data_IF_409700677420
#
_entry.id   IF_409700677420
#
_cell.length_a   1.000
_cell.length_b   1.000
_cell.length_c   1.000
_cell.angle_alpha   90.00
_cell.angle_beta   90.00
_cell.angle_gamma   90.00
#
_symmetry.space_group_name_H-M   'P 1'
#
loop_
_entity.id
_entity.type
_entity.pdbx_description
1 polymer ?
#
# COMPACT_ATOMS: atom_id res chain seq x y z
N UNK A 1 29.87 7.14 10.03
CA UNK A 1 30.80 8.17 8.93
C UNK A 1 30.29 8.39 8.14
N UNK A 2 30.75 9.49 7.62
CA UNK A 2 30.54 9.98 6.57
C UNK A 2 31.37 9.76 4.91
N UNK A 3 29.76 9.22 4.54
CA UNK A 3 30.59 8.52 3.01
C UNK A 3 30.66 9.30 1.52
N UNK A 4 31.99 9.83 0.73
CA UNK A 4 32.18 10.74 -0.03
C UNK A 4 31.97 9.49 -1.36
N UNK A 5 31.42 10.48 -2.42
CA UNK A 5 31.27 9.49 -3.31
C UNK A 5 31.78 10.45 -4.89
N UNK A 6 31.83 10.05 -5.95
CA UNK A 6 31.99 10.50 -7.26
C UNK A 6 30.12 10.28 -7.41
N UNK A 7 30.07 11.42 -8.12
CA UNK A 7 28.25 11.13 -8.24
C UNK A 7 27.86 12.37 -9.41
N UNK A 8 27.12 11.72 -10.12
CA UNK A 8 26.26 13.35 -10.75
C UNK A 8 25.00 14.01 -10.65
N UNK A 9 24.92 14.91 -10.60
CA UNK A 9 24.07 16.17 -9.98
C UNK A 9 22.78 15.86 -11.31
N UNK A 10 21.43 15.64 -10.59
CA UNK A 10 20.64 16.12 -11.46
C UNK A 10 19.08 16.66 -11.62
N UNK A 11 18.45 16.84 -12.38
CA UNK A 11 17.16 17.91 -12.16
C UNK A 11 15.99 17.15 -12.46
N UNK A 12 14.88 16.96 -12.47
CA UNK A 12 13.81 16.10 -12.44
C UNK A 12 12.86 17.24 -12.35
N UNK A 13 12.20 17.93 -12.84
CA UNK A 13 11.41 18.63 -12.58
C UNK A 13 11.87 19.93 -11.16
N UNK A 14 10.55 19.45 -9.91
CA UNK A 14 11.40 20.69 -9.07
C UNK A 14 12.61 19.84 -8.04
N UNK A 15 12.84 18.36 -8.45
CA UNK A 15 13.55 17.47 -7.27
C UNK A 15 15.07 17.62 -7.79
N UNK A 16 15.82 17.85 -7.37
CA UNK A 16 17.73 17.61 -7.78
C UNK A 16 17.84 16.63 -7.13
N UNK A 17 18.38 15.36 -8.05
CA UNK A 17 18.88 13.97 -7.49
C UNK A 17 20.54 14.35 -7.76
N UNK A 18 21.13 13.12 -6.68
CA UNK A 18 22.59 12.56 -7.23
C UNK A 18 22.55 11.19 -6.99
N UNK A 19 23.06 10.78 -9.08
CA UNK A 19 23.20 9.14 -9.18
C UNK A 19 25.02 9.23 -9.09
N UNK A 20 24.85 7.61 -8.55
CA UNK A 20 26.13 7.00 -8.21
C UNK A 20 26.14 5.50 -8.32
N UNK A 21 27.11 4.95 -8.31
CA UNK A 21 27.42 3.86 -8.15
C UNK A 21 28.55 3.60 -6.22
N UNK A 22 27.64 2.32 -5.67
CA UNK A 22 27.92 2.35 -4.37
C UNK A 22 28.47 0.70 -4.50
N UNK A 23 29.54 0.42 -4.04
CA UNK A 23 29.75 -1.22 -3.35
C UNK A 23 28.77 -1.56 -2.36
N UNK A 24 27.99 -3.08 -3.05
CA UNK A 24 26.88 -3.74 -2.18
C UNK A 24 27.43 -3.48 -0.90
N UNK A 25 28.90 -3.93 -0.39
CA UNK A 25 28.80 -4.19 1.19
C UNK A 25 28.75 -2.80 1.63
N UNK A 26 29.09 -1.38 1.23
CA UNK A 26 29.42 -0.31 1.40
C UNK A 26 27.55 -0.02 1.80
N UNK A 27 26.68 0.39 0.73
CA UNK A 27 25.46 0.36 1.03
C UNK A 27 24.57 -0.67 1.80
N UNK A 28 24.83 -1.72 2.14
CA UNK A 28 23.94 -2.22 3.45
C UNK A 28 24.53 -2.11 4.65
N UNK A 29 26.05 -1.17 4.93
CA UNK A 29 26.08 -0.47 6.11
C UNK A 29 25.38 0.80 6.46
N UNK A 30 25.42 1.49 5.28
CA UNK A 30 25.21 3.30 4.98
C UNK A 30 23.84 3.33 4.73
N UNK A 31 22.93 2.64 4.12
CA UNK A 31 21.61 2.77 3.78
C UNK A 31 20.98 1.66 4.85
N UNK A 32 19.59 2.29 5.78
CA UNK A 32 18.66 1.46 6.53
C UNK A 32 17.46 1.51 5.95
N UNK A 33 16.72 0.74 6.43
CA UNK A 33 14.90 0.59 6.13
C UNK A 33 14.20 1.77 6.65
N UNK A 34 12.64 1.99 6.27
CA UNK A 34 11.97 2.73 7.09
C UNK A 34 11.42 1.72 8.51
N UNK A 35 11.55 1.06 8.24
CA UNK A 35 11.04 0.18 9.77
C UNK A 35 12.26 0.22 11.05
N UNK A 36 13.65 1.40 10.38
CA UNK A 36 14.45 1.66 11.26
C UNK A 36 14.48 2.91 12.06
N UNK A 37 13.87 3.52 11.19
CA UNK A 37 13.21 5.35 11.69
C UNK A 37 12.75 4.82 13.06
N UNK A 38 13.47 6.16 13.93
CA UNK A 38 12.65 5.66 15.33
C UNK A 38 11.43 6.82 15.12
N UNK A 39 10.56 7.53 14.24
CA UNK A 39 9.07 7.92 13.70
C UNK A 39 8.56 6.53 13.47
N UNK A 40 9.04 5.15 12.88
CA UNK A 40 8.54 4.16 12.78
C UNK A 40 7.29 4.16 13.04
N UNK A 41 7.15 4.11 14.70
CA UNK A 41 5.63 3.92 16.00
C UNK A 41 4.56 4.53 15.41
N UNK A 42 5.21 5.83 15.10
CA UNK A 42 4.14 7.16 14.92
C UNK A 42 3.47 7.02 13.60
N UNK A 43 4.64 6.39 12.25
CA UNK A 43 3.78 5.95 11.17
C UNK A 43 2.37 5.63 11.43
N UNK A 44 1.22 6.03 10.41
CA UNK A 44 0.37 6.28 10.01
C UNK A 44 0.46 4.52 9.23
N UNK A 45 -0.92 3.82 9.87
CA UNK A 45 -1.10 2.30 8.83
C UNK A 45 -0.32 1.81 7.62
N UNK A 46 -0.68 3.35 6.44
CA UNK A 46 -0.41 3.45 5.53
C UNK A 46 1.19 3.85 5.17
N UNK A 47 1.56 4.59 5.85
CA UNK A 47 3.10 4.81 5.60
C UNK A 47 4.35 3.11 5.96
N UNK A 48 3.71 2.56 6.88
CA UNK A 48 4.04 1.29 7.24
C UNK A 48 3.88 0.50 6.45
N UNK A 49 2.79 0.45 5.47
CA UNK A 49 2.22 -0.59 4.63
C UNK A 49 3.35 -0.44 3.57
N UNK A 50 3.59 1.19 3.23
CA UNK A 50 4.72 0.87 1.39
C UNK A 50 5.71 0.41 1.88
N UNK A 51 6.15 0.04 2.94
CA UNK A 51 7.82 -0.06 3.55
C UNK A 51 7.68 -1.34 4.26
N UNK A 52 6.82 -2.15 4.02
CA UNK A 52 6.91 -3.69 4.42
C UNK A 52 8.07 -4.50 3.63
N UNK A 53 9.02 -5.12 4.05
CA UNK A 53 9.61 -6.07 3.56
C UNK A 53 9.01 -7.49 3.27
N UNK A 54 8.90 -7.95 2.36
CA UNK A 54 8.01 -9.61 2.37
C UNK A 54 9.41 -10.54 2.47
N UNK A 55 9.90 -11.26 3.44
CA UNK A 55 10.70 -11.69 3.69
C UNK A 55 10.59 -13.34 3.03
N UNK A 56 9.58 -13.47 2.95
CA UNK A 56 9.66 -15.00 1.83
C UNK A 56 9.58 -14.63 0.50
N UNK A 57 9.35 -13.57 -0.35
CA UNK A 57 9.98 -13.06 -1.53
C UNK A 57 11.29 -12.92 -1.75
N UNK A 58 11.81 -12.11 -0.49
CA UNK A 58 13.22 -12.06 -0.58
C UNK A 58 14.44 -12.86 -0.72
N UNK A 59 13.58 -14.14 0.23
CA UNK A 59 14.58 -15.18 0.46
C UNK A 59 14.49 -16.20 -0.54
N UNK A 60 13.13 -16.39 -1.19
CA UNK A 60 12.56 -17.31 -2.50
C UNK A 60 12.78 -17.15 -4.01
N UNK A 61 12.92 -16.10 -4.17
CA UNK A 61 12.90 -15.27 -5.42
C UNK A 61 14.45 -14.44 -5.69
N UNK A 62 14.86 -13.64 -4.71
CA UNK A 62 15.48 -12.59 -5.05
C UNK A 62 17.27 -12.74 -4.66
N UNK A 63 17.29 -13.67 -3.45
CA UNK A 63 18.35 -14.00 -2.91
C UNK A 63 18.97 -14.96 -3.96
N UNK A 64 18.48 -15.81 -4.38
CA UNK A 64 18.70 -17.03 -5.61
C UNK A 64 19.30 -16.23 -6.36
N UNK A 65 18.73 -15.71 -6.87
CA UNK A 65 18.59 -14.64 -8.13
C UNK A 65 20.08 -14.06 -8.49
N UNK A 66 20.31 -13.48 -7.16
CA UNK A 66 21.19 -12.89 -7.07
C UNK A 66 22.85 -13.69 -6.86
N UNK A 67 22.29 -14.64 -6.16
CA UNK A 67 23.53 -15.51 -5.42
C UNK A 67 23.66 -16.56 -7.07
N UNK A 68 22.65 -16.97 -8.00
CA UNK A 68 23.06 -17.95 -8.71
C UNK A 68 22.58 -17.65 -9.93
N UNK A 69 22.46 -16.67 -10.65
CA UNK A 69 22.88 -16.14 -11.79
C UNK A 69 24.27 -15.01 -12.07
N UNK A 70 24.65 -15.68 -12.66
CA UNK A 70 26.42 -14.64 -12.77
C UNK A 70 25.49 -13.39 -13.50
N UNK A 71 24.63 -13.20 -14.73
CA UNK A 71 24.33 -12.11 -15.20
C UNK A 71 23.16 -11.39 -14.64
N UNK A 72 23.07 -11.45 -12.82
CA UNK A 72 22.06 -10.62 -12.09
C UNK A 72 21.99 -9.41 -11.96
N UNK A 73 20.90 -8.48 -12.61
CA UNK A 73 21.13 -6.58 -13.15
C UNK A 73 19.75 -6.43 -12.46
N UNK A 74 19.85 -5.25 -11.37
CA UNK A 74 18.54 -4.72 -11.05
C UNK A 74 18.55 -2.80 -11.37
N UNK A 75 17.55 -2.50 -11.56
CA UNK A 75 17.62 -1.22 -11.94
C UNK A 75 18.30 -0.28 -9.95
N UNK A 76 18.47 1.18 -10.25
CA UNK A 76 19.17 1.68 -9.18
C UNK A 76 18.32 1.41 -7.98
N UNK A 77 18.59 1.67 -6.80
CA UNK A 77 17.98 2.19 -5.79
C UNK A 77 17.99 3.11 -5.47
N UNK A 78 16.47 3.91 -5.11
CA UNK A 78 16.31 5.16 -4.51
C UNK A 78 16.43 5.16 -3.27
N UNK A 79 17.13 6.70 -2.73
CA UNK A 79 17.26 6.34 -1.30
C UNK A 79 17.00 8.01 -0.96
N UNK A 80 16.35 7.87 0.00
CA UNK A 80 15.85 9.13 0.89
C UNK A 80 16.95 9.44 1.81
N UNK A 81 17.11 11.24 1.79
CA UNK A 81 18.08 11.91 2.88
C UNK A 81 17.18 11.95 4.04
N UNK A 82 16.68 11.48 4.32
CA UNK A 82 15.39 11.31 5.43
C UNK A 82 15.91 12.56 6.37
N UNK A 83 17.06 12.91 7.03
CA UNK A 83 17.32 14.03 7.91
C UNK A 83 18.80 14.36 7.17
N UNK A 84 19.44 15.19 8.35
CA UNK A 84 20.81 15.72 7.75
C UNK A 84 21.20 16.28 6.04
N UNK A 85 20.09 16.92 5.43
CA UNK A 85 20.41 17.36 4.01
C UNK A 85 20.94 18.45 4.25
N UNK A 86 20.79 19.32 5.44
CA UNK A 86 22.13 20.62 5.05
C UNK A 86 23.86 20.35 5.47
N UNK A 87 23.80 18.82 5.54
CA UNK A 87 25.42 18.06 5.64
C UNK A 87 25.39 18.01 4.64
N UNK A 88 24.68 17.47 3.34
CA UNK A 88 25.32 16.96 2.72
C UNK A 88 25.65 18.28 1.67
N UNK A 89 27.03 17.55 0.91
CA UNK A 89 28.01 18.56 0.33
C UNK A 89 27.91 18.03 -0.81
N UNK A 90 28.29 18.98 -1.90
CA UNK A 90 28.33 18.26 -3.04
C UNK A 90 29.32 19.34 -4.05
N UNK A 91 30.56 19.41 -4.35
CA UNK A 91 31.62 20.11 -4.40
C UNK A 91 31.72 19.49 -6.06
N UNK A 92 31.75 20.61 -7.44
CA UNK A 92 32.00 19.70 -8.46
C UNK A 92 33.30 19.37 -8.95
N UNK A 93 33.73 18.72 -9.93
CA UNK A 93 35.05 18.48 -10.27
C UNK A 93 35.59 19.56 -10.98
N UNK A 94 35.30 20.50 -11.68
CA UNK A 94 35.42 22.14 -12.10
C UNK A 94 36.02 22.67 -10.86
N UNK A 95 35.35 22.85 -9.78
CA UNK A 95 36.01 23.61 -8.80
C UNK A 95 37.38 22.99 -7.79
N UNK A 96 37.22 21.24 -7.81
CA UNK A 96 37.81 20.79 -7.10
C UNK A 96 39.17 20.71 -8.29
N UNK A 97 39.33 20.68 -9.43
CA UNK A 97 40.38 20.23 -10.32
C UNK A 97 40.87 21.33 -10.95
N UNK A 98 40.23 22.28 -10.79
CA UNK A 98 40.29 23.69 -11.83
C UNK A 98 40.62 23.75 -12.98
N UNK A 99 39.67 23.04 -13.84
CA UNK A 99 40.24 22.09 -15.26
C UNK A 99 40.27 24.01 -15.99
N UNK A 100 41.14 24.15 -17.03
CA UNK A 100 40.67 24.99 -18.33
C UNK A 100 40.08 24.68 -19.34
N UNK A 101 39.74 23.34 -19.44
CA UNK A 101 39.30 23.26 -20.45
C UNK A 101 37.70 23.20 -20.68
N UNK A 102 37.58 24.52 -21.52
CA UNK A 102 36.42 25.12 -21.57
C UNK A 102 35.23 24.17 -22.28
N UNK A 103 35.72 23.36 -23.44
CA UNK A 103 34.83 22.40 -23.56
C UNK A 103 33.94 21.08 -23.11
N UNK A 104 34.74 21.31 -21.57
CA UNK A 104 33.86 20.36 -20.63
C UNK A 104 33.75 21.18 -19.23
N UNK A 105 33.37 22.09 -19.40
CA UNK A 105 33.12 23.40 -18.41
C UNK A 105 31.61 22.57 -18.05
N UNK A 106 30.50 22.41 -19.11
CA UNK A 106 29.01 22.21 -18.94
C UNK A 106 28.84 20.59 -17.96
N UNK A 107 29.48 20.16 -18.75
CA UNK A 107 29.86 18.64 -18.29
C UNK A 107 30.15 18.18 -16.87
N UNK A 108 31.03 18.89 -16.59
CA UNK A 108 31.91 18.84 -15.10
C UNK A 108 31.21 19.58 -13.75
N UNK A 109 30.34 20.68 -14.19
CA UNK A 109 29.65 21.39 -13.11
C UNK A 109 28.69 20.13 -12.74
N UNK A 110 27.91 18.88 -13.32
CA UNK A 110 27.19 18.06 -12.88
C UNK A 110 27.49 16.89 -12.20
N UNK A 111 28.71 16.90 -12.59
CA UNK A 111 30.00 15.32 -12.07
C UNK A 111 30.83 16.22 -10.92
N UNK A 112 30.72 15.16 -9.48
CA UNK A 112 31.16 16.10 -8.36
C UNK A 112 31.70 15.19 -7.40
N UNK A 113 31.92 15.60 -6.31
CA UNK A 113 31.79 14.57 -4.91
C UNK A 113 31.20 14.89 -4.10
N UNK A 114 30.18 13.85 -3.66
CA UNK A 114 29.23 13.77 -3.12
C UNK A 114 29.50 13.47 -1.81
N UNK A 115 29.17 14.19 -0.14
CA UNK A 115 29.30 13.82 0.71
C UNK A 115 28.65 14.03 1.53
N UNK A 116 28.17 12.68 2.07
CA UNK A 116 26.51 12.18 2.61
C UNK A 116 26.72 12.02 3.74
N UNK A 117 25.93 12.83 5.53
CA UNK A 117 25.90 12.31 6.02
C UNK A 117 25.84 10.52 6.72
N UNK A 118 25.64 10.53 8.15
CA UNK A 118 25.72 9.37 8.92
C UNK A 118 24.52 8.21 8.49
N UNK A 119 24.76 7.59 8.60
CA UNK A 119 24.20 6.19 7.79
C UNK A 119 22.35 6.12 8.62
N UNK A 120 21.99 6.55 9.84
CA UNK A 120 21.17 6.84 10.07
C UNK A 120 19.89 7.81 9.71
N UNK A 121 20.81 8.77 8.82
CA UNK A 121 19.73 9.20 7.76
C UNK A 121 19.76 8.93 5.94
N UNK A 122 19.64 7.97 5.81
CA UNK A 122 19.94 7.09 4.44
C UNK A 122 18.91 6.23 4.32
N UNK A 123 17.63 6.31 4.12
CA UNK A 123 16.51 5.64 3.54
C UNK A 123 16.30 5.01 2.42
N UNK A 124 16.69 3.67 2.26
CA UNK A 124 15.85 3.04 0.62
C UNK A 124 14.16 3.03 0.58
N UNK A 125 13.93 4.49 -0.33
CA UNK A 125 13.01 4.64 -1.19
C UNK A 125 12.18 3.24 -1.56
N UNK A 126 12.90 3.23 -2.32
CA UNK A 126 12.61 1.87 -3.67
C UNK A 126 14.02 1.01 -3.46
N UNK A 127 13.66 -0.18 -3.50
CA UNK A 127 14.69 -1.09 -3.37
C UNK A 127 14.84 -1.88 -2.25
N UNK A 128 13.63 -1.55 -1.31
CA UNK A 128 13.95 -1.87 0.30
C UNK A 128 13.99 -3.70 -0.10
N UNK A 129 13.29 -4.40 -0.55
CA UNK A 129 13.47 -5.77 -1.14
C UNK A 129 15.00 -6.09 -1.46
N UNK A 130 15.41 -5.52 -2.56
CA UNK A 130 16.67 -5.83 -3.10
C UNK A 130 18.17 -5.47 -2.35
N UNK A 131 17.70 -4.10 -1.49
CA UNK A 131 18.70 -3.69 -0.30
C UNK A 131 18.80 -5.24 0.42
N UNK A 132 17.85 -5.74 1.12
CA UNK A 132 17.64 -7.01 2.62
C UNK A 132 18.05 -7.94 1.38
N UNK A 133 18.12 -8.28 0.09
CA UNK A 133 18.50 -9.42 -0.45
C UNK A 133 19.95 -9.33 -0.94
N UNK A 134 20.72 -8.24 -1.05
CA UNK A 134 21.99 -8.02 -1.06
C UNK A 134 22.37 -8.00 0.05
N UNK A 135 21.87 -7.66 1.79
CA UNK A 135 22.21 -8.15 3.03
C UNK A 135 22.57 -9.61 3.17
N UNK A 136 21.15 -10.22 2.74
CA UNK A 136 21.61 -11.70 3.50
C UNK A 136 22.17 -12.37 1.96
N UNK A 137 22.60 -12.08 1.15
CA UNK A 137 23.19 -12.71 0.15
C UNK A 137 24.56 -12.84 0.46
N UNK A 138 24.74 -11.22 1.41
CA UNK A 138 26.28 -11.13 1.18
C UNK A 138 26.83 -11.71 2.75
N UNK A 139 25.94 -11.87 3.78
CA UNK A 139 26.15 -12.10 5.03
C UNK A 139 25.26 -13.18 5.62
N UNK A 140 24.09 -14.13 4.42
CA UNK A 140 23.72 -15.40 5.67
C UNK A 140 22.16 -14.73 5.93
N UNK A 141 22.40 -15.99 7.22
CA UNK A 141 21.20 -15.22 7.95
C UNK A 141 21.52 -14.04 8.74
N UNK A 142 22.43 -14.22 9.12
CA UNK A 142 23.34 -12.35 9.93
C UNK A 142 22.75 -11.14 8.88
N UNK A 143 22.38 -11.45 7.57
CA UNK A 143 21.90 -10.21 7.20
C UNK A 143 20.74 -10.23 6.59
N UNK A 144 19.85 -10.63 7.67
CA UNK A 144 18.14 -10.17 7.76
C UNK A 144 18.26 -9.68 8.51
N UNK A 145 17.46 -8.15 8.12
CA UNK A 145 17.05 -6.80 8.37
C UNK A 145 16.57 -7.06 10.28
N UNK A 146 16.54 -6.91 11.49
CA UNK A 146 15.69 -7.30 12.30
C UNK A 146 13.86 -7.32 11.86
N UNK A 147 13.73 -6.65 11.22
CA UNK A 147 12.33 -6.05 10.99
C UNK A 147 11.32 -6.95 9.91
N UNK A 148 12.47 -7.76 9.11
CA UNK A 148 11.72 -8.83 7.98
C UNK A 148 11.59 -9.91 8.22
N UNK A 149 10.39 -10.51 8.79
CA UNK A 149 9.91 -11.71 8.86
C UNK A 149 9.87 -12.91 7.90
N UNK A 150 11.37 -13.60 8.50
CA UNK A 150 11.71 -14.69 7.28
C UNK A 150 11.57 -16.12 8.17
N UNK A 151 10.70 -17.21 7.33
CA UNK A 151 10.10 -18.30 7.87
C UNK A 151 11.45 -19.64 8.24
N UNK A 152 11.37 -20.16 9.34
CA UNK A 152 12.35 -20.90 9.71
C UNK A 152 12.73 -22.04 8.73
N UNK A 153 12.26 -22.17 7.91
CA UNK A 153 12.08 -23.33 7.08
C UNK A 153 13.49 -22.82 5.64
N UNK A 154 13.19 -21.37 5.84
CA UNK A 154 13.96 -21.05 4.66
C UNK A 154 15.35 -20.10 5.11
N UNK A 155 15.62 -20.40 6.51
CA UNK A 155 16.78 -19.52 6.94
C UNK A 155 18.23 -20.64 6.90
N UNK A 156 17.93 -21.44 6.77
CA UNK A 156 18.97 -22.67 7.33
C UNK A 156 19.68 -23.14 6.06
N UNK A 157 18.75 -22.57 5.19
CA UNK A 157 19.97 -22.46 3.73
C UNK A 157 20.67 -21.58 3.08
N UNK A 158 20.82 -20.72 3.90
CA UNK A 158 20.88 -19.36 3.42
C UNK A 158 22.44 -18.99 4.32
N UNK A 159 23.11 -19.40 2.43
CA UNK A 159 25.01 -19.48 2.40
C UNK A 159 25.21 -17.89 2.63
N UNK A 160 26.59 -17.35 3.13
CA UNK A 160 26.41 -16.13 3.08
C UNK A 160 28.13 -15.91 1.72
N UNK A 161 27.73 -15.12 0.78
CA UNK A 161 28.82 -14.41 -0.04
C UNK A 161 29.26 -13.69 0.35
N UNK A 162 30.61 -13.71 0.52
CA UNK A 162 31.00 -12.02 0.53
C UNK A 162 31.52 -11.37 -0.71
N UNK A 163 32.06 -11.80 -1.65
CA UNK A 163 31.95 -12.17 -3.16
C UNK A 163 31.68 -10.63 -3.69
N UNK A 164 30.12 -10.90 -3.42
CA UNK A 164 28.75 -10.00 -3.62
C UNK A 164 28.58 -8.88 -3.68
N UNK A 165 29.94 -8.39 -2.19
CA UNK A 165 29.47 -7.30 -1.62
C UNK A 165 30.60 -6.50 -2.40
N UNK A 166 31.20 -7.13 -3.44
CA UNK A 166 32.27 -6.11 -4.02
C UNK A 166 31.92 -5.20 -5.43
N UNK A 167 30.14 -5.89 -5.84
CA UNK A 167 29.63 -5.56 -6.95
C UNK A 167 29.23 -4.03 -7.14
N UNK A 168 29.08 -3.47 -7.79
CA UNK A 168 28.68 -2.00 -8.21
C UNK A 168 27.22 -1.96 -8.09
N UNK A 169 26.86 -1.28 -7.26
CA UNK A 169 25.31 -1.09 -7.21
C UNK A 169 24.80 0.30 -7.56
N UNK A 170 23.91 0.84 -8.64
CA UNK A 170 23.25 2.46 -9.32
C UNK A 170 22.72 2.76 -7.56
N UNK A 171 22.75 4.05 -7.32
CA UNK A 171 21.97 4.37 -6.26
C UNK A 171 21.83 5.93 -6.88
N UNK A 172 20.32 6.58 -5.95
CA UNK A 172 20.18 8.16 -6.31
C UNK A 172 19.43 8.47 -5.14
N UNK A 173 19.93 9.17 -4.81
CA UNK A 173 19.82 10.02 -3.84
C UNK A 173 18.74 11.20 -3.94
N UNK A 174 17.55 11.42 -3.17
CA UNK A 174 16.70 12.23 -2.86
C UNK A 174 16.53 13.05 -1.85
N UNK A 175 16.40 14.12 -1.60
CA UNK A 175 15.91 14.89 -0.57
C UNK A 175 14.43 14.99 -0.18
N UNK A 176 14.43 14.49 1.37
CA UNK A 176 13.48 14.57 1.59
C UNK A 176 13.08 15.36 2.05
N UNK A 177 11.85 16.28 1.52
CA UNK A 177 11.05 17.56 1.82
C UNK A 177 10.15 17.35 2.42
N UNK A 178 9.28 16.27 1.95
CA UNK A 178 7.91 15.63 3.04
C UNK A 178 7.45 14.61 2.66
N UNK A 179 6.95 14.02 3.73
CA UNK A 179 6.61 12.29 3.75
C UNK A 179 5.54 12.33 2.57
N UNK A 180 4.06 13.68 2.06
CA UNK A 180 4.06 13.25 1.08
C UNK A 180 4.52 13.40 -0.45
N UNK A 181 5.36 14.25 -0.26
CA UNK A 181 6.17 14.18 -1.61
C UNK A 181 6.93 12.81 -1.85
N UNK A 182 7.66 12.53 -1.20
CA UNK A 182 8.28 10.99 -1.09
C UNK A 182 7.27 10.49 -1.20
N UNK A 183 6.30 9.91 -0.74
CA UNK A 183 5.00 9.10 -1.20
C UNK A 183 4.65 9.08 -2.26
N UNK A 184 4.47 10.49 -3.29
CA UNK A 184 4.44 10.92 -4.47
C UNK A 184 5.50 10.45 -5.50
N UNK A 185 6.53 10.43 -4.92
CA UNK A 185 7.48 9.74 -6.04
C UNK A 185 7.91 8.13 -6.31
N UNK A 186 7.78 7.75 -4.74
CA UNK A 186 7.76 6.51 -4.63
C UNK A 186 6.42 5.93 -5.92
N UNK A 187 5.09 6.39 -5.33
CA UNK A 187 4.48 5.94 -6.26
C UNK A 187 4.52 6.02 -8.16
N UNK A 188 4.94 7.13 -8.35
CA UNK A 188 5.57 7.34 -9.70
C UNK A 188 6.13 6.40 -9.91
N UNK A 189 7.42 6.41 -9.33
CA UNK A 189 8.55 5.17 -9.49
C UNK A 189 7.67 3.78 -9.52
N UNK A 190 6.82 3.37 -8.85
CA UNK A 190 6.56 1.70 -9.06
C UNK A 190 5.16 1.48 -9.94
N UNK A 191 4.59 2.93 -9.87
CA UNK A 191 3.06 2.64 -10.99
C UNK A 191 3.75 2.20 -12.42
N UNK A 192 4.76 2.63 -13.06
CA UNK A 192 5.86 2.27 -14.10
C UNK A 192 6.12 0.73 -14.30
N UNK A 193 6.66 0.35 -12.91
CA UNK A 193 7.71 -0.62 -12.87
C UNK A 193 6.41 -1.95 -12.90
N UNK A 194 5.70 -2.02 -12.00
CA UNK A 194 4.87 -3.61 -11.76
C UNK A 194 2.91 -3.54 -12.11
N UNK A 195 2.18 -3.93 -12.54
CA UNK A 195 0.91 -4.09 -12.21
C UNK A 195 1.19 -4.34 -10.58
N UNK A 196 1.26 -3.48 -9.67
CA UNK A 196 0.60 -2.95 -8.83
C UNK A 196 -0.96 -3.79 -8.36
N UNK A 197 -1.04 -4.99 -7.21
CA UNK A 197 -2.13 -4.84 -7.13
C UNK A 197 -3.49 -4.12 -6.32
N UNK A 198 -4.42 -4.11 -7.13
CA UNK A 198 -5.67 -3.45 -6.49
C UNK A 198 -5.35 -2.26 -5.17
N UNK A 199 -5.19 -3.31 -4.04
CA UNK A 199 -4.77 -3.35 -2.76
C UNK A 199 -3.70 -2.27 -2.51
N UNK A 200 -2.65 -2.37 -3.17
CA UNK A 200 -1.15 -1.91 -3.27
C UNK A 200 -1.39 -0.54 -3.97
N UNK A 201 -2.28 -0.28 -4.88
CA UNK A 201 -2.37 0.97 -5.40
C UNK A 201 -3.36 2.05 -4.25
N UNK A 202 -4.47 1.87 -3.92
CA UNK A 202 -5.36 2.06 -2.96
C UNK A 202 -4.55 2.86 -1.66
N UNK A 203 -3.58 1.94 -1.04
CA UNK A 203 -2.21 2.18 -0.30
C UNK A 203 -1.86 3.41 -0.58
N UNK A 204 -1.22 3.70 -2.15
CA UNK A 204 -0.13 4.46 -2.28
C UNK A 204 -0.48 5.51 -3.53
N UNK A 205 -1.82 5.68 -3.86
CA UNK A 205 -2.17 6.97 -4.31
C UNK A 205 -1.92 8.00 -3.74
N UNK A 206 -1.73 9.00 -4.23
CA UNK A 206 -2.20 10.81 -4.16
C UNK A 206 -2.70 11.07 -4.34
N UNK A 207 -3.13 10.83 -5.75
CA UNK A 207 -3.39 11.82 -7.32
C UNK A 207 -5.00 11.17 -7.01
N UNK A 208 -5.06 9.75 -6.69
CA UNK A 208 -6.52 9.28 -6.81
C UNK A 208 -7.64 9.34 -5.49
N UNK A 209 -8.65 9.95 -5.87
CA UNK A 209 -9.52 10.85 -4.83
C UNK A 209 -10.23 9.63 -4.19
N UNK A 210 -10.59 8.79 -4.99
CA UNK A 210 -11.26 7.42 -4.66
C UNK A 210 -10.19 6.96 -3.42
N UNK A 211 -8.95 6.51 -3.99
CA UNK A 211 -8.11 6.40 -2.79
C UNK A 211 -7.62 6.50 -1.62
N UNK A 212 -7.40 8.09 -1.71
CA UNK A 212 -7.42 8.71 -0.61
C UNK A 212 -8.38 8.68 0.46
N UNK A 213 -10.26 8.86 -0.28
CA UNK A 213 -10.88 8.35 0.36
C UNK A 213 -11.48 7.06 0.92
N UNK A 214 -11.03 6.42 0.52
CA UNK A 214 -10.85 4.51 0.89
C UNK A 214 -9.85 4.45 1.71
N UNK A 215 -8.59 5.06 1.94
CA UNK A 215 -7.77 5.29 3.46
C UNK A 215 -8.34 5.55 4.16
N UNK A 216 -8.95 7.10 4.58
CA UNK A 216 -9.52 7.99 5.12
C UNK A 216 -10.54 6.85 6.40
N UNK A 217 -11.20 6.00 5.20
CA UNK A 217 -12.08 4.77 6.09
C UNK A 217 -11.88 4.24 7.32
N UNK A 218 -10.36 3.70 7.28
CA UNK A 218 -9.78 2.54 7.80
C UNK A 218 -8.79 3.11 8.72
N UNK A 219 -7.77 4.67 7.99
CA UNK A 219 -7.01 5.09 9.39
C UNK A 219 -7.38 4.88 10.71
N UNK A 220 -5.98 5.02 10.94
CA UNK A 220 -5.90 4.79 12.36
C UNK A 220 -6.26 6.05 13.42
N UNK A 221 -7.07 7.08 12.43
CA UNK A 221 -7.90 8.45 13.43
C UNK A 221 -9.03 7.94 13.83
N UNK A 222 -9.48 9.14 14.80
CA UNK A 222 -10.72 8.67 15.85
C UNK A 222 -11.36 8.57 14.94
N UNK A 223 -11.58 9.92 13.97
CA UNK A 223 -12.94 9.67 13.20
C UNK A 223 -13.23 9.04 12.12
N UNK A 224 -12.19 7.59 11.75
CA UNK A 224 -12.49 6.62 11.00
C UNK A 224 -13.29 5.84 11.08
N UNK A 225 -14.65 5.21 10.66
CA UNK A 225 -15.65 4.52 10.58
C UNK A 225 -15.32 3.25 10.94
N UNK A 226 -13.72 2.68 10.35
CA UNK A 226 -13.86 1.43 9.99
C UNK A 226 -12.15 1.42 11.35
N UNK A 227 -12.12 2.21 12.09
CA UNK A 227 -11.08 2.00 12.57
C UNK A 227 -10.99 0.67 13.20
N UNK A 228 -9.43 0.60 13.78
CA UNK A 228 -9.62 -0.98 14.44
C UNK A 228 -10.34 -0.84 15.89
N UNK A 229 -11.06 -2.08 16.59
CA UNK A 229 -11.81 -2.31 17.25
C UNK A 229 -11.00 -3.16 18.48
N UNK A 230 -10.78 -2.65 19.54
CA UNK A 230 -10.27 -3.64 20.75
C UNK A 230 -8.59 -3.89 19.72
N UNK A 231 -7.94 -3.27 19.03
CA UNK A 231 -6.46 -3.59 18.35
C UNK A 231 -6.78 -4.85 17.10
N UNK A 232 -8.43 -5.13 16.48
CA UNK A 232 -8.29 -5.80 16.07
C UNK A 232 -8.95 -5.38 14.55
N UNK A 233 -7.97 -5.34 13.69
CA UNK A 233 -8.22 -4.41 12.55
C UNK A 233 -9.34 -4.98 11.74
N UNK A 234 -9.93 -3.76 11.06
CA UNK A 234 -11.37 -4.76 10.33
C UNK A 234 -11.50 -4.53 8.66
N UNK A 235 -10.22 -3.97 8.62
CA UNK A 235 -10.21 -3.93 7.12
C UNK A 235 -8.98 -4.88 6.67
N UNK A 236 -9.07 -5.88 5.59
CA UNK A 236 -8.08 -6.74 4.93
C UNK A 236 -7.18 -5.88 3.66
N UNK A 237 -6.08 -5.10 3.84
CA UNK A 237 -5.38 -4.29 3.07
C UNK A 237 -5.06 -4.43 2.26
N UNK A 238 -4.10 -6.09 2.89
CA UNK A 238 -2.82 -7.07 2.05
C UNK A 238 -3.14 -7.55 1.19
N UNK A 239 -4.77 -8.04 0.85
CA UNK A 239 -5.61 -9.07 -0.23
C UNK A 239 -7.21 -8.73 -0.54
N UNK A 240 -7.44 -8.95 -1.51
CA UNK A 240 -8.70 -8.59 -2.18
C UNK A 240 -9.60 -9.63 -1.41
N UNK A 241 -9.08 -10.88 -0.69
CA UNK A 241 -10.13 -11.77 0.26
C UNK A 241 -10.04 -11.84 1.54
N UNK A 242 -11.17 -12.25 2.25
CA UNK A 242 -11.03 -12.42 3.56
C UNK A 242 -10.84 -13.70 4.16
N UNK A 243 -10.08 -13.78 4.67
CA UNK A 243 -9.00 -15.52 5.45
C UNK A 243 -10.27 -16.24 6.16
N UNK A 244 -11.19 -17.56 6.17
CA UNK A 244 -11.73 -17.70 6.44
C UNK A 244 -12.05 -17.52 8.07
N UNK A 245 -11.11 -17.61 8.89
CA UNK A 245 -10.45 -17.95 10.35
C UNK A 245 -10.47 -16.37 10.61
N UNK A 246 -10.72 -15.13 10.04
CA UNK A 246 -10.34 -13.84 10.24
C UNK A 246 -11.47 -13.33 10.69
N UNK A 247 -11.15 -12.40 11.56
CA UNK A 247 -12.09 -11.14 12.26
C UNK A 247 -12.11 -10.12 11.53
N UNK A 248 -11.48 -10.13 10.49
CA UNK A 248 -11.55 -8.41 9.32
C UNK A 248 -13.34 -8.05 8.86
N UNK A 249 -13.78 -7.35 8.78
CA UNK A 249 -15.17 -7.01 8.28
C UNK A 249 -15.27 -7.21 6.50
N UNK A 250 -13.93 -6.48 5.85
CA UNK A 250 -14.09 -6.15 4.76
C UNK A 250 -12.81 -5.91 4.19
N UNK A 251 -12.70 -5.83 2.72
CA UNK A 251 -11.08 -5.42 2.27
C UNK A 251 -10.87 -4.07 1.50
N UNK A 252 -9.74 -3.47 1.40
CA UNK A 252 -9.54 -2.20 0.84
C UNK A 252 -10.08 -2.10 -0.23
N UNK A 253 -9.98 -3.29 -0.97
CA UNK A 253 -10.07 -3.25 -2.42
C UNK A 253 -11.72 -3.04 -2.53
N UNK A 254 -12.31 -3.68 -1.72
CA UNK A 254 -14.33 -3.43 -1.59
C UNK A 254 -14.65 -2.14 -1.33
N UNK A 255 -13.81 -2.21 -0.79
CA UNK A 255 -14.41 -0.31 -0.16
C UNK A 255 -13.81 0.86 -0.92
N UNK A 256 -12.95 0.25 -1.67
CA UNK A 256 -12.78 1.48 -2.96
C UNK A 256 -13.50 1.17 -4.06
N UNK A 257 -13.83 0.13 -4.01
CA UNK A 257 -14.83 -0.18 -5.14
C UNK A 257 -16.67 0.14 -4.64
N UNK A 258 -17.05 0.09 -3.31
CA UNK A 258 -18.00 1.24 -3.17
C UNK A 258 -17.81 2.24 -2.69
N UNK A 259 -16.50 2.85 -2.78
CA UNK A 259 -16.61 4.78 -2.72
C UNK A 259 -16.56 4.89 -3.82
N UNK A 260 -16.04 3.81 -5.02
CA UNK A 260 -15.82 4.73 -6.75
C UNK A 260 -17.68 4.56 -7.32
N UNK A 261 -18.46 3.59 -6.66
CA UNK A 261 -19.93 3.43 -6.81
C UNK A 261 -20.49 4.73 -6.38
N UNK A 262 -20.46 5.00 -5.31
CA UNK A 262 -21.10 5.34 -4.59
C UNK A 262 -21.15 7.02 -4.93
N UNK A 263 -20.12 7.33 -5.39
CA UNK A 263 -19.75 9.03 -5.23
C UNK A 263 -19.67 8.94 -7.13
N UNK A 264 -19.87 7.82 -7.63
CA UNK A 264 -20.36 8.42 -9.06
C UNK A 264 -21.04 9.52 -9.10
N UNK A 265 -21.94 9.39 -8.01
CA UNK A 265 -23.43 10.24 -8.11
C UNK A 265 -22.90 11.57 -7.53
N UNK A 266 -22.29 12.11 -7.61
CA UNK A 266 -21.41 13.38 -7.24
C UNK A 266 -20.00 13.59 -8.62
N UNK A 267 -19.96 12.85 -9.26
CA UNK A 267 -18.96 12.85 -10.30
C UNK A 267 -17.75 12.88 -10.17
N UNK A 268 -17.56 12.05 -8.73
CA UNK A 268 -16.62 11.91 -8.62
C UNK A 268 -16.11 10.59 -8.58
N UNK A 269 -14.70 9.97 -9.69
CA UNK A 269 -14.52 9.05 -9.98
C UNK A 269 -12.76 8.85 -9.80
N UNK A 270 -12.73 7.86 -9.99
CA UNK A 270 -10.66 7.17 -10.20
C UNK A 270 -10.24 8.21 -11.36
N UNK A 271 -10.89 8.84 -12.17
CA UNK A 271 -10.06 9.34 -13.73
C UNK A 271 -10.67 10.71 -13.24
N UNK A 272 -11.22 11.36 -11.93
CA UNK A 272 -11.28 12.95 -11.80
C UNK A 272 -10.36 13.29 -11.39
N UNK A 273 -9.73 14.66 -11.77
CA UNK A 273 -8.62 15.20 -10.81
C UNK A 273 -8.97 15.83 -9.94
N UNK A 274 -7.69 15.37 -9.32
CA UNK A 274 -7.87 15.92 -7.80
C UNK A 274 -7.89 17.30 -7.46
N UNK A 275 -9.45 17.76 -6.81
CA UNK A 275 -10.08 19.02 -6.35
C UNK A 275 -10.24 18.77 -4.84
N UNK A 276 -10.00 19.64 -3.80
CA UNK A 276 -10.09 19.70 -2.79
C UNK A 276 -11.81 19.71 -2.17
N UNK A 277 -12.29 20.49 -2.56
CA UNK A 277 -14.11 20.73 -2.77
C UNK A 277 -14.64 19.49 -2.70
N UNK A 278 -14.23 18.29 -3.83
CA UNK A 278 -14.61 17.07 -4.28
C UNK A 278 -14.49 16.24 -3.03
N UNK A 279 -13.00 16.26 -3.09
CA UNK A 279 -12.71 15.46 -2.06
C UNK A 279 -13.06 15.45 -1.10
N UNK A 280 -13.41 16.75 -0.33
CA UNK A 280 -13.81 17.05 0.85
C UNK A 280 -15.58 16.35 0.95
N UNK A 281 -15.85 16.83 0.01
CA UNK A 281 -17.17 15.92 -0.19
C UNK A 281 -17.55 14.28 -0.18
N UNK A 282 -16.72 13.90 -1.01
CA UNK A 282 -16.60 12.58 -1.14
C UNK A 282 -16.57 11.81 0.31
N UNK A 283 -15.33 12.18 1.13
CA UNK A 283 -14.86 11.76 2.57
C UNK A 283 -15.94 12.35 3.55
N UNK A 284 -17.16 13.18 3.46
CA UNK A 284 -17.74 13.35 4.43
C UNK A 284 -18.55 12.12 3.94
N UNK A 285 -19.18 12.04 3.04
CA UNK A 285 -20.16 11.63 2.46
C UNK A 285 -19.76 9.79 3.10
N UNK A 286 -18.84 9.32 2.33
CA UNK A 286 -18.29 8.06 2.93
C UNK A 286 -18.03 7.86 4.20
N UNK A 287 -18.16 9.01 5.11
CA UNK A 287 -17.78 8.41 6.40
C UNK A 287 -19.04 8.52 7.33
N UNK A 288 -20.17 9.51 7.04
CA UNK A 288 -21.41 9.37 6.96
C UNK A 288 -22.02 7.96 7.07
N UNK A 289 -21.91 7.55 5.47
CA UNK A 289 -22.57 6.28 5.19
C UNK A 289 -21.78 5.12 5.97
N UNK A 290 -20.77 5.04 6.26
CA UNK A 290 -19.97 3.98 7.05
C UNK A 290 -20.31 4.09 8.95
N UNK A 291 -20.14 4.99 9.10
CA UNK A 291 -20.79 5.23 10.78
C UNK A 291 -22.63 4.89 10.60
N UNK A 292 -23.24 5.26 9.89
CA UNK A 292 -24.77 4.23 9.54
C UNK A 292 -25.09 3.18 9.78
N UNK A 293 -23.35 2.81 8.76
CA UNK A 293 -24.13 1.27 8.80
C UNK A 293 -23.32 0.24 9.46
N UNK A 294 -22.34 0.61 10.18
CA UNK A 294 -21.87 0.58 11.34
C UNK A 294 -22.47 0.21 12.78
N UNK A 295 -23.33 1.76 12.86
CA UNK A 295 -24.38 1.63 13.94
C UNK A 295 -26.16 1.69 13.80
N UNK A 296 -26.61 0.95 12.30
CA UNK A 296 -27.87 0.85 12.52
C UNK A 296 -28.51 -0.08 11.25
N UNK A 297 -27.28 -1.21 10.73
CA UNK A 297 -27.65 -2.29 10.12
C UNK A 297 -27.13 -2.93 10.66
N UNK A 298 -28.11 -3.97 11.33
CA UNK A 298 -28.41 -4.78 11.97
C UNK A 298 -26.74 -6.49 12.28
N UNK A 299 -27.01 -6.31 11.02
CA UNK A 299 -25.34 -7.49 10.69
C UNK A 299 -24.17 -6.93 10.89
N UNK A 300 -24.43 -5.48 10.83
CA UNK A 300 -22.80 -5.01 11.20
C UNK A 300 -22.73 -4.41 12.68
N UNK A 301 -23.72 -3.69 13.39
CA UNK A 301 -23.70 -4.39 14.64
C UNK A 301 -23.89 -5.18 15.72
N UNK A 302 -24.24 -6.71 14.97
CA UNK A 302 -24.04 -7.90 15.83
C UNK A 302 -22.44 -7.91 15.35
N UNK A 303 -22.05 -7.66 14.07
CA UNK A 303 -20.09 -7.81 13.72
C UNK A 303 -19.91 -7.74 15.14
N UNK A 304 -19.78 -5.90 15.27
CA UNK A 304 -19.13 -5.54 16.34
C UNK A 304 -19.35 -5.72 17.58
N UNK A 305 -20.54 -6.21 18.31
CA UNK A 305 -20.53 -6.92 19.36
C UNK A 305 -19.66 -8.18 19.18
N UNK A 306 -19.95 -9.06 18.26
CA UNK A 306 -19.14 -10.46 18.17
C UNK A 306 -17.10 -10.39 18.21
N UNK A 307 -17.20 -8.78 18.20
CA UNK A 307 -15.44 -8.80 17.67
C UNK A 307 -15.10 -8.51 19.37
N UNK A 308 -16.04 -7.73 19.86
CA UNK A 308 -15.70 -7.18 21.54
C UNK A 308 -16.00 -8.42 22.23
N UNK A 309 -16.93 -8.99 22.43
CA UNK A 309 -16.75 -10.56 22.68
C UNK A 309 -15.59 -11.67 22.49
N UNK A 310 -15.19 -11.35 21.90
CA UNK A 310 -13.97 -12.19 21.26
C UNK A 310 -14.26 -13.66 20.54
N UNK A 311 -15.50 -13.60 20.21
CA UNK A 311 -16.18 -14.55 19.46
C UNK A 311 -15.72 -14.80 18.10
N UNK A 312 -16.03 -16.22 17.62
CA UNK A 312 -15.83 -16.58 16.39
C UNK A 312 -16.58 -16.17 15.43
N UNK A 313 -16.28 -14.82 14.41
CA UNK A 313 -16.66 -14.58 13.24
C UNK A 313 -17.45 -15.67 12.00
N UNK A 314 -16.82 -16.65 12.28
CA UNK A 314 -16.91 -17.86 11.12
C UNK A 314 -17.79 -18.18 10.93
N UNK A 315 -18.51 -18.48 11.95
CA UNK A 315 -20.12 -19.46 11.60
C UNK A 315 -20.98 -17.80 11.47
N UNK A 316 -20.74 -16.94 12.12
CA UNK A 316 -21.97 -15.73 11.89
C UNK A 316 -21.39 -15.40 10.42
N UNK A 317 -20.42 -15.01 9.58
CA UNK A 317 -20.09 -14.71 8.39
C UNK A 317 -20.98 -15.73 7.49
N UNK A 318 -21.07 -17.39 7.50
CA UNK A 318 -21.43 -18.34 7.06
C UNK A 318 -22.79 -18.39 6.75
N UNK A 319 -23.58 -17.25 7.71
CA UNK A 319 -25.22 -17.27 8.14
C UNK A 319 -25.47 -16.24 7.36
N UNK A 320 -24.72 -14.94 7.30
CA UNK A 320 -25.58 -13.60 6.44
C UNK A 320 -24.15 -12.99 5.46
N UNK A 321 -24.88 -13.26 4.58
CA UNK A 321 -23.92 -12.58 3.14
C UNK A 321 -23.29 -11.01 2.79
N UNK A 322 -24.35 -10.26 4.32
CA UNK A 322 -23.66 -9.17 4.39
C UNK A 322 -22.24 -8.71 4.51
N UNK A 323 -22.03 -9.87 5.70
CA UNK A 323 -20.49 -9.98 6.21
C UNK A 323 -19.25 -10.44 5.04
N UNK A 324 -19.99 -10.61 3.41
CA UNK A 324 -18.97 -10.98 2.50
C UNK A 324 -18.54 -9.58 2.02
N UNK A 325 -17.48 -9.26 1.66
CA UNK A 325 -16.71 -7.66 0.62
C UNK A 325 -17.52 -8.06 -0.27
N UNK A 326 -17.93 -9.06 -1.37
CA UNK A 326 -18.88 -8.85 -2.80
C UNK A 326 -20.19 -8.57 -2.55
N UNK A 327 -21.01 -9.04 -1.24
CA UNK A 327 -22.41 -8.40 -1.21
C UNK A 327 -22.02 -7.15 -0.73
N UNK A 328 -21.40 -6.70 0.02
CA UNK A 328 -21.40 -5.39 0.56
C UNK A 328 -20.79 -4.15 -0.83
N UNK A 329 -20.22 -4.69 -2.01
CA UNK A 329 -20.09 -4.44 -2.91
C UNK A 329 -21.50 -4.06 -3.97
N UNK A 330 -22.44 -4.94 -3.85
CA UNK A 330 -23.74 -5.48 -4.79
C UNK A 330 -24.36 -4.57 -3.82
N UNK A 331 -24.41 -3.99 -2.68
CA UNK A 331 -25.32 -2.99 -1.75
C UNK A 331 -25.14 -1.72 -2.33
N UNK A 332 -23.51 -1.74 -1.93
CA UNK A 332 -23.32 0.17 -2.58
C UNK A 332 -23.69 -0.06 -4.13
N UNK A 333 -23.96 -0.66 -4.75
CA UNK A 333 -24.31 -0.75 -6.56
C UNK A 333 -25.91 -0.56 -6.31
N UNK A 334 -26.83 -0.86 -5.15
CA UNK A 334 -27.97 -0.89 -4.95
C UNK A 334 -28.57 0.29 -4.35
N UNK A 335 -27.96 0.91 -3.78
CA UNK A 335 -27.70 2.13 -2.74
C UNK A 335 -27.62 3.06 -3.63
N UNK A 336 -26.75 3.11 -4.63
CA UNK A 336 -26.33 4.04 -5.51
C UNK A 336 -27.24 4.23 -7.02
N UNK A 337 -28.49 2.95 -7.21
CA UNK A 337 -29.40 3.33 -8.35
C UNK A 337 -30.82 3.44 -7.19
N UNK A 338 -30.75 3.39 -6.29
CA UNK A 338 -31.86 3.51 -5.40
C UNK A 338 -31.67 5.28 -5.13
N UNK A 339 -30.56 6.17 -4.92
CA UNK A 339 -29.64 7.57 -4.97
C UNK A 339 -30.51 8.54 -6.32
N UNK A 340 -30.01 7.62 -7.56
CA UNK A 340 -30.56 8.03 -8.65
C UNK A 340 -32.28 8.25 -8.63
N UNK A 341 -33.15 7.44 -7.82
CA UNK A 341 -34.35 7.80 -7.51
C UNK A 341 -35.09 8.61 -6.74
N UNK A 342 -33.85 9.21 -6.26
CA UNK A 342 -33.97 10.31 -5.19
C UNK A 342 -33.80 9.98 -3.26
N UNK A 343 -34.10 9.03 -3.63
CA UNK A 343 -33.63 7.95 -1.84
C UNK A 343 -32.98 8.52 -1.33
N UNK A 344 -32.46 8.71 -0.09
CA UNK A 344 -31.41 9.30 1.03
C UNK A 344 -30.71 7.99 1.19
N UNK A 345 -29.81 7.54 2.19
CA UNK A 345 -29.24 5.78 2.63
C UNK A 345 -30.00 5.89 3.78
N UNK A 346 -30.22 6.92 4.42
CA UNK A 346 -30.80 6.40 5.80
C UNK A 346 -31.99 5.74 5.89
N UNK A 347 -33.11 6.49 4.42
CA UNK A 347 -34.49 5.54 4.61
C UNK A 347 -34.09 4.07 3.53
N UNK A 348 -33.50 4.13 3.47
CA UNK A 348 -32.91 2.54 3.15
C UNK A 348 -32.68 1.61 3.79
N UNK A 349 -31.95 1.75 5.32
CA UNK A 349 -31.59 0.89 6.14
C UNK A 349 -32.26 -0.13 7.12
N UNK A 350 -33.52 0.63 7.36
CA UNK A 350 -35.10 -0.19 7.89
C UNK A 350 -35.13 -0.84 6.88
N UNK A 351 -35.03 -0.68 5.37
CA UNK A 351 -35.48 -2.01 4.16
C UNK A 351 -34.28 -2.82 4.32
N UNK A 352 -32.98 -2.83 4.55
CA UNK A 352 -31.99 -3.51 4.17
C UNK A 352 -31.91 -4.34 5.45
N UNK A 353 -31.91 -4.41 6.83
CA UNK A 353 -32.26 -4.89 7.56
C UNK A 353 -33.49 -5.68 7.67
N UNK A 354 -34.50 -5.71 6.88
CA UNK A 354 -35.85 -6.98 6.53
C UNK A 354 -35.47 -7.85 5.37
N UNK A 355 -34.49 -7.59 4.72
CA UNK A 355 -33.73 -8.48 3.67
C UNK A 355 -33.21 -9.57 4.47
N UNK A 356 -33.63 -10.76 3.44
CA UNK A 356 -33.06 -11.87 4.33
C UNK A 356 -31.87 -12.39 3.76
N UNK A 357 -30.47 -12.45 4.76
CA UNK A 357 -29.18 -12.45 4.08
C UNK A 357 -28.96 -13.82 4.34
N UNK A 358 -29.48 -14.64 5.01
CA UNK A 358 -28.86 -16.37 5.13
C UNK A 358 -28.82 -16.52 3.20
N UNK A 359 -27.60 -17.36 3.18
CA UNK A 359 -26.97 -17.93 1.75
C UNK A 359 -27.87 -18.85 1.56
N UNK A 360 -28.73 -19.41 2.23
CA UNK A 360 -30.06 -20.47 2.01
C UNK A 360 -31.25 -19.63 1.10
N UNK A 361 -31.36 -18.93 1.18
CA UNK A 361 -32.61 -17.83 1.13
C UNK A 361 -32.37 -17.84 -0.89
N UNK A 362 -33.58 -18.50 -1.33
CA UNK A 362 -34.04 -18.49 -2.49
C UNK A 362 -33.28 -17.92 -3.53
N UNK A 363 -33.63 -16.64 -3.44
CA UNK A 363 -33.61 -14.95 -4.19
C UNK A 363 -31.68 -14.69 -4.15
N UNK A 364 -30.98 -15.43 -3.45
CA UNK A 364 -29.32 -15.64 -3.61
C UNK A 364 -28.90 -16.95 -4.76
N UNK A 365 -29.61 -17.68 -5.01
CA UNK A 365 -29.69 -18.58 -6.00
C UNK A 365 -28.86 -18.40 -7.66
N UNK A 366 -27.72 -18.54 -7.58
CA UNK A 366 -27.29 -17.96 -9.32
C UNK A 366 -26.95 -16.91 -9.44
N UNK A 367 -26.85 -16.11 -8.06
CA UNK A 367 -27.10 -14.04 -7.78
C UNK A 367 -25.31 -14.30 -7.01
N UNK A 368 -25.84 -14.86 -6.27
CA UNK A 368 -24.27 -13.94 -5.00
C UNK A 368 -24.20 -15.92 -4.38
N UNK A 369 -24.91 -16.70 -4.46
CA UNK A 369 -24.22 -18.12 -4.02
C UNK A 369 -24.91 -19.23 -5.45
N UNK A 370 -23.74 -20.09 -5.40
CA UNK A 370 -24.05 -21.39 -6.57
C UNK A 370 -24.72 -22.23 -6.12
N UNK A 371 -25.76 -22.56 -6.72
CA UNK A 371 -26.42 -23.77 -6.43
C UNK A 371 -25.77 -25.32 -6.21
N UNK A 372 -26.65 -25.79 -5.49
CA UNK A 372 -25.88 -27.36 -4.85
C UNK A 372 -25.37 -27.48 -3.28
N UNK A 373 -24.97 -28.91 -3.10
CA UNK A 373 -25.05 -29.19 -1.58
C UNK A 373 -23.51 -28.17 -0.81
N UNK A 374 -22.27 -27.68 -1.93
CA UNK A 374 -21.31 -26.78 -1.25
C UNK A 374 -21.63 -25.26 -1.72
N UNK A 375 -22.60 -24.42 -0.80
CA UNK A 375 -22.83 -23.06 -1.83
C UNK A 375 -21.39 -22.28 -1.86
N UNK A 376 -20.90 -21.65 -3.18
CA UNK A 376 -19.61 -21.10 -3.22
C UNK A 376 -20.16 -19.38 -3.67
N UNK A 377 -19.15 -18.40 -3.34
CA UNK A 377 -20.20 -17.11 -3.34
C UNK A 377 -19.36 -17.10 -4.72
N UNK A 378 -20.47 -16.49 -5.76
CA UNK A 378 -20.11 -16.02 -7.26
C UNK A 378 -19.44 -14.59 -7.39
N UNK A 379 -18.61 -14.19 -7.57
CA UNK A 379 -17.68 -13.28 -7.86
C UNK A 379 -17.74 -13.01 -9.13
N UNK A 380 -17.54 -11.37 -9.54
CA UNK A 380 -17.43 -10.73 -10.87
C UNK A 380 -18.01 -9.82 -11.16
N UNK A 381 -17.52 -8.97 -12.24
CA UNK A 381 -18.73 -7.83 -12.55
C UNK A 381 -19.95 -8.03 -12.61
N UNK A 382 -20.46 -9.14 -13.67
CA UNK A 382 -21.78 -9.14 -14.01
C UNK A 382 -22.57 -9.44 -12.99
N UNK A 383 -22.18 -10.58 -11.81
CA UNK A 383 -22.59 -10.97 -10.67
C UNK A 383 -22.93 -9.81 -9.58
N UNK A 384 -21.98 -8.93 -9.65
CA UNK A 384 -21.90 -8.00 -8.67
C UNK A 384 -23.15 -6.90 -9.12
N UNK A 385 -23.32 -6.26 -10.21
CA UNK A 385 -24.55 -5.90 -11.20
C UNK A 385 -25.91 -6.37 -11.04
N UNK A 386 -25.79 -7.80 -11.61
CA UNK A 386 -27.23 -8.79 -11.31
C UNK A 386 -27.65 -8.55 -9.40
N UNK A 387 -26.50 -8.99 -8.80
CA UNK A 387 -26.63 -8.98 -7.25
C UNK A 387 -27.43 -7.43 -6.66
N UNK A 388 -25.98 -6.21 -7.03
CA UNK A 388 -26.96 -4.89 -6.98
C UNK A 388 -28.44 -4.52 -7.36
N UNK A 389 -29.00 -4.78 -8.66
CA UNK A 389 -29.94 -4.84 -9.01
C UNK A 389 -31.34 -5.89 -8.56
N UNK A 390 -30.50 -6.75 -7.73
CA UNK A 390 -31.82 -7.54 -7.09
C UNK A 390 -31.79 -7.14 -5.60
N UNK A 391 -30.80 -6.63 -4.89
CA UNK A 391 -30.80 -5.75 -3.89
C UNK A 391 -31.94 -4.58 -3.81
N UNK A 392 -31.21 -4.09 -5.14
CA UNK A 392 -32.38 -2.68 -5.28
C UNK A 392 -33.91 -2.86 -5.34
N UNK A 393 -34.35 -4.09 -5.85
CA UNK A 393 -35.53 -4.25 -6.63
C UNK A 393 -36.36 -4.72 -5.00
N UNK A 394 -35.51 -5.53 -4.27
CA UNK A 394 -35.80 -5.88 -2.80
C UNK A 394 -35.86 -4.32 -1.88
N UNK A 395 -35.50 -3.45 -1.86
CA UNK A 395 -35.44 -1.79 -1.68
C UNK A 395 -36.81 -1.04 -1.78
N UNK A 396 -37.31 -1.48 -2.97
CA UNK A 396 -38.04 -0.57 -3.52
C UNK A 396 -38.32 0.37 -4.38
#
# INVERSE_FOLDING_TARGET
MSVTLLAQKGKMGDNTYYITTMKANTLIKTVGYACEMEKWPDMTVDERMQREIKGDRVVSEIVPYIVNDPEWFFGSLIIDVYSGWEQVEFQDIQEVCQTKLAAYKETLRDAGFLTLPDNKSLIALDGQHRLAALSIAIRGENGIPGSVKVPESLRNDLVPHPEIGNADVTVIFIKHESDTKIRKIFNKVNRYAKQTSKGDNIITSEDDMIAIITRAMFSGSEDAPLRPINNQELVNWKSNTIPRRSRMLTTAAAIYTMTEVLLEYYDITSKTRRDEEKLEQGMKFMKEFWNKTMSEVNAFKDYQKYISDGNSLEAYRKKNLLLKPVTQMALSQAVRLAMDYGFVYEDLIPKINKINWDPGFYAWSNVLVTTGSSKKMITGSQALKDAGSLIAYMLG
#
